data_IF_597391575192
#
_entry.id   IF_597391575192
#
_cell.length_a   1.000
_cell.length_b   1.000
_cell.length_c   1.000
_cell.angle_alpha   90.00
_cell.angle_beta   90.00
_cell.angle_gamma   90.00
#
_symmetry.space_group_name_H-M   'P 1'
#
loop_
_entity.id
_entity.type
_entity.pdbx_description
1 polymer ?
#
# COMPACT_ATOMS: atom_id res chain seq x y z
N UNK A 1 -7.37 -6.21 -11.85
CA UNK A 1 -5.99 -6.78 -11.84
C UNK A 1 -5.40 -6.71 -12.72
N UNK A 2 -3.91 -6.41 -12.62
CA UNK A 2 -3.36 -6.19 -14.29
C UNK A 2 -2.51 -7.67 -14.08
N UNK A 3 -2.64 -8.09 -15.22
CA UNK A 3 -2.31 -10.04 -15.80
C UNK A 3 -0.95 -9.96 -16.73
N UNK A 4 -1.38 -9.25 -17.62
CA UNK A 4 -0.52 -8.93 -18.81
C UNK A 4 1.03 -7.86 -18.56
N UNK A 5 1.86 -7.57 -19.54
CA UNK A 5 2.72 -6.66 -19.68
C UNK A 5 2.48 -5.37 -20.08
N UNK A 6 1.51 -6.01 -21.22
CA UNK A 6 0.68 -4.07 -21.91
C UNK A 6 -0.43 -4.19 -20.49
N UNK A 7 -1.04 -4.62 -20.11
CA UNK A 7 -2.05 -4.01 -18.87
C UNK A 7 -0.72 -3.17 -17.34
N UNK A 8 0.17 -3.91 -17.85
CA UNK A 8 1.11 -3.21 -16.61
C UNK A 8 2.02 -1.72 -16.96
N UNK A 9 2.08 -1.54 -18.54
CA UNK A 9 2.53 -0.37 -18.82
C UNK A 9 1.32 0.54 -18.71
N UNK A 10 0.03 0.13 -19.01
CA UNK A 10 -1.15 1.21 -19.42
C UNK A 10 -1.75 1.84 -17.69
N UNK A 11 -1.17 0.84 -16.58
CA UNK A 11 -1.12 0.84 -15.29
C UNK A 11 -0.21 2.17 -15.03
N UNK A 12 1.11 1.79 -15.22
CA UNK A 12 2.05 2.38 -14.63
C UNK A 12 2.16 3.79 -15.42
N UNK A 13 1.95 4.00 -16.96
CA UNK A 13 1.30 5.61 -16.80
C UNK A 13 0.35 6.07 -16.16
N UNK A 14 -0.83 5.77 -16.02
CA UNK A 14 -1.51 6.03 -15.57
C UNK A 14 -1.54 6.64 -13.93
N UNK A 15 -0.57 5.74 -13.11
CA UNK A 15 -0.07 6.11 -11.92
C UNK A 15 0.98 6.86 -11.73
N UNK A 16 1.85 7.18 -12.62
CA UNK A 16 2.35 7.96 -13.03
C UNK A 16 2.01 9.08 -13.21
N UNK A 17 0.92 9.54 -13.18
CA UNK A 17 0.40 11.12 -13.66
C UNK A 17 -0.17 11.42 -12.10
N UNK A 18 -0.06 10.49 -11.01
CA UNK A 18 -0.45 10.99 -9.79
C UNK A 18 0.65 11.61 -8.84
N UNK A 19 0.25 12.30 -8.25
CA UNK A 19 1.27 12.77 -7.06
C UNK A 19 1.55 12.17 -5.79
N UNK A 20 0.80 11.44 -5.26
CA UNK A 20 1.25 10.39 -4.73
C UNK A 20 0.17 8.49 -4.40
N UNK A 21 0.96 8.08 -4.41
CA UNK A 21 0.36 6.51 -4.67
C UNK A 21 0.29 6.17 -3.27
N UNK A 22 -0.68 4.92 -2.57
CA UNK A 22 -0.12 3.90 -1.49
C UNK A 22 0.32 2.35 -2.43
N UNK A 23 1.37 1.83 -1.74
CA UNK A 23 2.20 0.60 -2.33
C UNK A 23 2.22 -0.26 -1.22
N UNK A 24 1.72 -1.57 -1.30
CA UNK A 24 1.99 -2.66 -0.70
C UNK A 24 2.45 -3.89 -1.85
N UNK A 25 3.02 -5.33 -0.66
CA UNK A 25 3.38 -6.29 -1.50
C UNK A 25 2.96 -7.75 -0.54
N UNK A 26 2.66 -8.68 -1.71
CA UNK A 26 2.00 -9.59 -0.97
C UNK A 26 2.96 -11.04 -1.55
N UNK A 27 3.19 -11.99 -0.63
CA UNK A 27 3.94 -12.94 -0.84
C UNK A 27 3.40 -14.12 -0.64
N UNK A 28 3.42 -15.32 -1.46
CA UNK A 28 2.93 -16.73 -0.73
C UNK A 28 3.60 -17.25 0.54
N UNK A 29 2.52 -17.37 2.23
CA UNK A 29 3.71 -17.87 3.09
C UNK A 29 4.39 -19.26 2.73
N UNK A 30 5.10 -19.27 3.38
CA UNK A 30 5.82 -20.24 3.60
C UNK A 30 5.69 -21.42 5.35
N UNK A 31 5.30 -22.11 5.24
CA UNK A 31 5.44 -23.20 6.28
C UNK A 31 6.96 -24.25 6.98
N UNK A 32 7.28 -23.79 5.62
CA UNK A 32 9.05 -24.97 5.72
C UNK A 32 9.98 -24.03 5.83
N UNK A 33 10.63 -23.99 6.87
CA UNK A 33 12.09 -23.85 6.64
C UNK A 33 12.98 -23.79 4.98
N UNK A 34 13.62 -22.45 5.35
CA UNK A 34 14.74 -22.43 4.33
C UNK A 34 13.95 -22.42 2.45
N UNK A 35 12.29 -22.36 3.03
CA UNK A 35 11.52 -21.94 1.58
C UNK A 35 11.57 -20.44 1.57
N UNK A 36 11.80 -19.79 0.77
CA UNK A 36 11.00 -18.33 0.31
C UNK A 36 10.69 -18.04 -1.13
N UNK A 37 9.16 -17.92 -1.03
CA UNK A 37 8.79 -17.01 -1.91
C UNK A 37 9.23 -15.88 -2.92
N UNK A 38 8.81 -15.48 -3.56
CA UNK A 38 8.80 -14.41 -4.75
C UNK A 38 7.94 -13.75 -4.13
N UNK A 39 8.07 -12.14 -4.51
CA UNK A 39 6.58 -11.71 -4.62
C UNK A 39 5.57 -11.77 -5.18
N UNK A 40 4.29 -12.08 -5.17
CA UNK A 40 3.85 -12.66 -5.83
C UNK A 40 2.38 -11.69 -6.38
N UNK A 41 2.52 -10.26 -5.75
CA UNK A 41 1.33 -9.52 -6.27
C UNK A 41 2.33 -8.19 -5.64
N UNK A 42 1.63 -7.04 -6.23
CA UNK A 42 2.02 -5.39 -5.85
C UNK A 42 0.80 -5.00 -5.92
N UNK A 43 0.40 -4.13 -5.15
CA UNK A 43 -0.80 -3.17 -4.79
C UNK A 43 -0.06 -1.90 -5.24
N UNK A 44 -0.82 -1.39 -5.94
CA UNK A 44 -0.78 0.33 -6.05
C UNK A 44 -1.88 0.89 -6.29
N UNK A 45 -2.27 1.95 -4.81
CA UNK A 45 -3.32 2.34 -4.99
C UNK A 45 -3.37 3.83 -5.47
N UNK A 46 -4.34 4.14 -5.79
CA UNK A 46 -4.59 6.08 -6.02
C UNK A 46 -6.14 6.13 -4.43
N UNK A 47 -6.40 7.32 -4.89
CA UNK A 47 -7.51 7.32 -4.33
C UNK A 47 -9.08 6.44 -4.46
N UNK A 48 -9.29 6.36 -5.49
CA UNK A 48 -10.32 5.23 -6.89
C UNK A 48 -10.07 4.51 -7.20
N UNK A 49 -8.76 3.74 -7.50
CA UNK A 49 -8.58 2.93 -8.02
C UNK A 49 -7.22 1.99 -7.37
N UNK A 50 -7.49 0.80 -7.25
CA UNK A 50 -6.19 -0.07 -7.01
C UNK A 50 -5.63 -1.22 -8.05
N UNK A 51 -4.84 -0.76 -8.01
CA UNK A 51 -3.66 -2.09 -9.49
C UNK A 51 -3.20 -2.99 -8.88
N UNK A 52 -3.90 -4.07 -8.78
CA UNK A 52 -2.96 -5.15 -8.46
C UNK A 52 -2.72 -5.70 -9.44
N UNK A 53 -1.35 -6.16 -9.79
CA UNK A 53 -0.25 -6.29 -10.23
C UNK A 53 0.56 -7.95 -10.29
N UNK A 54 -0.52 -8.88 -10.94
CA UNK A 54 0.05 -10.25 -10.54
C UNK A 54 1.67 -11.11 -11.05
N UNK A 55 2.56 -10.48 -10.31
CA UNK A 55 3.87 -10.81 -10.71
C UNK A 55 4.25 -12.35 -11.00
N UNK A 56 3.37 -13.69 -10.86
CA UNK A 56 3.58 -14.57 -11.39
C UNK A 56 2.93 -14.86 -12.11
N UNK A 57 2.05 -13.82 -13.01
CA UNK A 57 1.73 -13.71 -14.56
C UNK A 57 2.43 -12.43 -15.53
N UNK A 58 2.94 -11.88 -14.63
CA UNK A 58 3.77 -11.06 -15.65
C UNK A 58 5.45 -11.08 -15.61
N UNK A 59 5.80 -11.50 -17.25
CA UNK A 59 7.31 -12.00 -16.87
C UNK A 59 8.25 -11.28 -16.75
N UNK A 60 7.88 -9.94 -16.38
CA UNK A 60 9.02 -8.64 -16.13
C UNK A 60 8.06 -8.26 -15.16
N UNK A 61 9.24 -7.32 -14.42
CA UNK A 61 8.56 -5.99 -13.52
C UNK A 61 8.96 -4.36 -13.99
N UNK A 62 9.28 -4.50 -15.47
CA UNK A 62 9.65 -3.08 -16.05
C UNK A 62 8.66 -2.21 -15.57
N UNK A 63 7.35 -2.45 -15.73
CA UNK A 63 6.54 -1.23 -15.63
C UNK A 63 6.47 -0.66 -13.99
N UNK A 64 6.57 -1.37 -12.93
CA UNK A 64 6.68 -1.30 -11.61
C UNK A 64 7.87 -0.94 -11.31
N UNK A 65 9.11 -1.20 -11.92
CA UNK A 65 10.23 -0.51 -11.75
C UNK A 65 10.45 1.11 -12.44
N UNK A 66 9.51 1.41 -13.45
CA UNK A 66 9.18 2.93 -14.10
C UNK A 66 8.81 3.50 -12.75
N UNK A 67 7.39 2.75 -11.96
CA UNK A 67 6.45 3.51 -10.86
C UNK A 67 7.63 4.00 -9.53
N UNK A 68 8.52 2.94 -9.22
CA UNK A 68 9.37 2.79 -8.27
C UNK A 68 10.66 3.51 -8.35
N UNK A 69 11.20 3.80 -9.07
CA UNK A 69 12.16 4.64 -9.72
C UNK A 69 11.50 5.90 -9.99
N UNK A 70 10.42 6.66 -10.43
CA UNK A 70 9.97 7.94 -10.48
C UNK A 70 10.41 8.62 -9.60
N UNK A 71 10.59 10.03 -9.64
CA UNK A 71 10.70 10.94 -8.57
C UNK A 71 9.43 11.92 -8.54
N UNK A 72 8.61 11.64 -9.64
CA UNK A 72 7.52 12.63 -9.80
C UNK A 72 6.02 12.12 -8.47
N UNK A 73 6.02 10.89 -8.97
CA UNK A 73 5.44 10.62 -8.31
C UNK A 73 5.48 9.98 -6.60
N UNK A 74 4.90 10.70 -5.70
CA UNK A 74 5.50 10.13 -4.43
C UNK A 74 4.86 8.71 -3.61
N UNK A 75 5.61 7.56 -3.24
CA UNK A 75 4.86 6.21 -2.94
C UNK A 75 5.07 6.24 -1.58
N UNK A 76 3.83 5.68 -0.64
CA UNK A 76 3.49 5.62 0.74
C UNK A 76 3.38 3.83 0.69
N UNK A 77 4.14 3.76 1.98
CA UNK A 77 3.66 2.49 2.18
C UNK A 77 4.79 1.94 3.96
N UNK A 78 3.90 0.91 3.99
CA UNK A 78 4.12 0.47 5.71
C UNK A 78 5.28 -0.75 5.15
N UNK A 79 6.59 -0.70 5.97
CA UNK A 79 7.71 -1.76 6.02
C UNK A 79 8.52 -2.27 4.29
N UNK A 80 8.27 -0.81 3.76
CA UNK A 80 8.96 -0.73 2.13
C UNK A 80 10.18 -1.19 1.98
N UNK A 81 10.96 -1.21 3.12
CA UNK A 81 12.74 -2.34 2.76
C UNK A 81 11.92 -3.30 2.76
N UNK A 82 11.08 -4.09 3.19
CA UNK A 82 10.95 -5.39 3.15
C UNK A 82 10.64 -5.89 1.53
N UNK A 83 9.41 -4.93 1.35
CA UNK A 83 9.14 -4.98 0.15
C UNK A 83 10.24 -4.94 -0.97
N UNK A 84 10.68 -3.43 -0.96
CA UNK A 84 12.17 -3.30 -1.66
C UNK A 84 12.97 -4.83 -1.93
N UNK A 85 13.37 -5.09 -0.85
CA UNK A 85 14.23 -6.76 -0.51
C UNK A 85 13.64 -7.16 -1.42
N UNK A 86 12.49 -7.76 -1.28
CA UNK A 86 11.83 -9.02 -2.15
C UNK A 86 11.67 -8.51 -3.52
N UNK A 87 11.58 -7.24 -4.15
CA UNK A 87 11.02 -6.75 -5.33
C UNK A 87 12.85 -6.46 -6.18
N UNK A 88 13.81 -6.93 -5.33
CA UNK A 88 15.22 -6.63 -5.76
C UNK A 88 15.79 -7.83 -6.30
N UNK A 89 15.01 -9.21 -5.58
CA UNK A 89 15.14 -10.07 -6.08
C UNK A 89 14.98 -10.79 -7.36
N UNK A 90 13.56 -10.04 -8.37
CA UNK A 90 13.26 -10.22 -9.05
C UNK A 90 14.09 -9.37 -9.94
N UNK A 91 14.30 -7.81 -10.21
CA UNK A 91 15.33 -7.24 -11.09
C UNK A 91 15.81 -6.02 -10.01
N UNK A 92 17.08 -5.61 -10.63
CA UNK A 92 17.76 -4.66 -9.91
C UNK A 92 16.72 -3.29 -10.26
N UNK A 93 16.35 -3.00 -8.99
CA UNK A 93 15.47 -1.05 -8.32
C UNK A 93 15.98 -0.63 -7.29
N UNK A 94 15.97 0.86 -7.94
CA UNK A 94 16.64 1.71 -6.75
C UNK A 94 14.88 2.86 -6.98
N UNK A 95 14.98 2.80 -5.76
CA UNK A 95 13.49 3.59 -5.37
C UNK A 95 13.52 4.69 -5.30
N UNK A 96 12.75 5.81 -5.66
CA UNK A 96 13.28 7.18 -5.19
C UNK A 96 11.57 7.37 -4.47
N UNK A 97 12.05 9.05 -3.87
CA UNK A 97 10.56 9.37 -3.77
C UNK A 97 9.19 8.80 -3.00
N UNK A 98 9.86 8.28 -1.86
CA UNK A 98 8.77 7.66 -0.94
C UNK A 98 8.89 7.75 0.12
N UNK A 99 7.89 7.40 1.14
CA UNK A 99 7.65 7.67 2.63
C UNK A 99 7.27 6.24 3.16
N UNK A 100 8.00 5.99 4.27
CA UNK A 100 7.97 4.80 5.12
C UNK A 100 6.89 4.82 6.58
N UNK A 101 5.52 4.50 6.34
CA UNK A 101 4.95 5.00 7.07
C UNK A 101 4.83 4.97 8.46
N UNK A 102 5.95 3.72 8.97
CA UNK A 102 6.12 3.58 10.39
C UNK A 102 6.87 4.50 10.68
N UNK A 103 8.10 5.67 10.45
CA UNK A 103 9.11 6.26 10.34
C UNK A 103 7.53 7.93 10.47
N UNK A 104 7.10 7.68 9.21
CA UNK A 104 6.49 9.38 9.50
C UNK A 104 5.52 9.09 10.63
N UNK A 105 4.62 8.18 10.98
CA UNK A 105 3.07 8.00 11.64
C UNK A 105 4.38 8.54 13.21
N UNK A 106 5.64 8.20 13.50
CA UNK A 106 6.09 8.19 14.82
C UNK A 106 6.24 9.82 15.24
N UNK A 107 6.51 11.05 13.90
CA UNK A 107 6.71 11.47 14.13
C UNK A 107 5.33 12.87 14.28
N UNK A 108 4.26 11.73 14.15
CA UNK A 108 3.26 12.75 15.01
C UNK A 108 2.63 12.22 16.22
N UNK A 109 4.03 11.50 16.78
CA UNK A 109 3.54 10.63 18.38
C UNK A 109 2.82 9.16 18.13
N UNK A 110 2.89 8.69 16.97
CA UNK A 110 1.89 7.11 17.04
C UNK A 110 3.28 6.49 16.60
N UNK A 111 3.39 5.33 17.79
CA UNK A 111 4.73 4.45 18.06
C UNK A 111 4.32 3.12 17.81
N UNK A 112 3.08 2.99 16.91
CA UNK A 112 2.61 1.77 15.92
C UNK A 112 2.78 1.24 15.00
N UNK A 113 3.42 -0.05 14.98
CA UNK A 113 4.31 -0.70 13.52
C UNK A 113 3.31 -1.48 12.94
N UNK A 114 2.10 -1.97 13.35
CA UNK A 114 1.02 -2.25 12.49
C UNK A 114 0.29 -1.35 11.39
N UNK A 115 -0.23 -1.60 10.32
CA UNK A 115 -0.86 -0.84 9.45
C UNK A 115 -2.28 -0.80 9.96
N UNK A 116 -2.87 -2.06 10.66
CA UNK A 116 -4.21 -1.88 10.75
C UNK A 116 -4.12 -1.33 12.63
N UNK A 117 -3.20 -1.33 12.78
CA UNK A 117 -3.01 -0.48 14.28
C UNK A 117 -3.19 0.98 14.01
N UNK A 118 -2.33 1.75 13.35
CA UNK A 118 -1.84 2.87 13.19
C UNK A 118 -3.29 3.60 12.22
N UNK A 119 -4.13 2.64 11.40
CA UNK A 119 -5.70 2.88 10.71
C UNK A 119 -6.38 2.52 11.87
N UNK A 120 -6.68 1.96 12.69
CA UNK A 120 -7.79 1.69 13.79
C UNK A 120 -7.20 3.00 14.79
N UNK A 121 -6.30 3.29 14.94
CA UNK A 121 -6.07 4.51 15.95
C UNK A 121 -6.41 5.85 15.26
N UNK A 122 -6.05 6.21 13.97
CA UNK A 122 -6.28 7.04 13.41
C UNK A 122 -7.81 7.32 13.44
N UNK A 123 -8.24 6.40 12.83
CA UNK A 123 -10.06 6.13 12.01
C UNK A 123 -11.00 5.85 12.79
N UNK A 124 -10.69 5.00 13.69
CA UNK A 124 -11.59 4.19 14.95
C UNK A 124 -12.14 3.09 14.15
N UNK A 125 -11.33 2.23 12.84
CA UNK A 125 -11.70 1.54 12.37
C UNK A 125 -10.70 0.18 12.22
N UNK A 126 -11.14 -1.12 11.97
CA UNK A 126 -10.22 -1.90 11.81
C UNK A 126 -10.32 -2.50 10.43
N UNK A 127 -8.80 -3.24 9.74
CA UNK A 127 -8.48 -3.43 8.34
C UNK A 127 -8.29 -5.25 8.92
N UNK A 128 -9.53 -5.43 7.87
CA UNK A 128 -8.70 -7.12 8.20
C UNK A 128 -7.46 -7.59 8.22
N UNK A 129 -7.29 -8.93 8.52
CA UNK A 129 -6.01 -9.41 8.48
C UNK A 129 -6.46 -11.39 7.89
N UNK A 130 -7.63 -11.42 7.50
CA UNK A 130 -8.17 -12.90 7.09
C UNK A 130 -7.26 -13.64 5.95
N UNK A 131 -7.10 -12.59 5.35
CA UNK A 131 -6.41 -12.74 4.11
C UNK A 131 -4.98 -12.77 3.81
N UNK A 132 -3.98 -12.58 4.98
CA UNK A 132 -2.87 -12.28 5.01
C UNK A 132 -1.75 -13.54 4.40
N UNK A 133 -2.17 -14.60 4.93
CA UNK A 133 -2.07 -16.14 4.68
C UNK A 133 -2.22 -16.76 3.96
N UNK A 134 -2.90 -15.97 2.42
CA UNK A 134 -3.32 -17.02 1.27
C UNK A 134 -2.50 -17.03 0.65
N UNK A 135 -2.81 -18.32 -0.34
CA UNK A 135 -1.76 -18.22 -1.24
C UNK A 135 -1.97 -17.40 -2.85
N UNK A 136 -1.24 -16.38 -2.53
CA UNK A 136 -0.88 -15.26 -3.51
C UNK A 136 -0.83 -15.51 -5.32
N UNK A 137 -0.04 -16.66 -5.14
CA UNK A 137 0.06 -17.14 -6.48
C UNK A 137 -1.05 -17.98 -7.19
N UNK A 138 -2.34 -17.78 -6.59
CA UNK A 138 -2.96 -18.91 -7.09
C UNK A 138 -3.61 -18.54 -8.34
N UNK A 139 -4.03 -19.85 -8.93
CA UNK A 139 -4.42 -18.89 -10.39
C UNK A 139 -5.64 -17.45 -10.49
N UNK A 140 -6.29 -17.76 -9.68
CA UNK A 140 -7.34 -16.36 -9.57
C UNK A 140 -7.00 -16.08 -8.52
N UNK A 141 -7.32 -14.69 -7.94
CA UNK A 141 -7.71 -14.27 -6.63
C UNK A 141 -8.91 -13.75 -6.39
N UNK A 142 -9.17 -14.66 -5.55
CA UNK A 142 -10.88 -14.53 -4.79
C UNK A 142 -10.72 -13.13 -4.55
N UNK A 143 -12.57 -12.49 -4.70
CA UNK A 143 -12.78 -10.98 -4.12
C UNK A 143 -12.54 -10.66 -2.92
N UNK A 144 -12.25 -11.79 -1.89
CA UNK A 144 -11.60 -11.38 -0.81
C UNK A 144 -9.91 -11.11 -0.30
N UNK A 145 -9.83 -12.02 -0.80
CA UNK A 145 -8.07 -11.48 -1.53
C UNK A 145 -7.76 -10.06 -2.11
N UNK A 146 -8.12 -9.96 -3.52
CA UNK A 146 -8.65 -8.61 -3.89
C UNK A 146 -8.68 -7.58 -2.98
N UNK A 147 -9.74 -7.55 -2.33
CA UNK A 147 -10.59 -5.68 -1.95
C UNK A 147 -9.19 -6.55 -0.56
N UNK A 148 -8.28 -7.27 -0.19
CA UNK A 148 -7.31 -7.35 1.28
C UNK A 148 -6.42 -6.50 0.95
N UNK A 149 -5.53 -7.18 -0.45
CA UNK A 149 -4.87 -6.38 -0.68
C UNK A 149 -4.86 -4.94 -1.31
N UNK A 150 -5.62 -4.78 -2.27
CA UNK A 150 -6.25 -3.34 -2.37
C UNK A 150 -6.42 -2.29 -1.03
N UNK A 151 -6.66 -2.85 -0.14
CA UNK A 151 -7.37 -1.84 0.95
C UNK A 151 -5.95 -1.83 1.99
N UNK A 152 -4.74 -2.35 1.68
CA UNK A 152 -3.42 -2.32 2.74
C UNK A 152 -3.12 -1.39 1.90
N UNK A 153 -2.79 -1.26 0.65
CA UNK A 153 -1.92 -0.04 -0.47
C UNK A 153 -2.80 1.01 0.18
N UNK A 154 -4.11 1.00 0.06
CA UNK A 154 -4.97 2.15 0.18
C UNK A 154 -4.92 2.80 1.16
N UNK A 155 -4.67 1.78 2.54
CA UNK A 155 -4.56 2.35 3.69
C UNK A 155 -3.19 3.03 4.11
N UNK A 156 -2.35 2.87 2.91
CA UNK A 156 -1.26 3.15 3.70
C UNK A 156 -1.37 5.23 2.84
N UNK A 157 -2.28 5.40 1.51
CA UNK A 157 -2.53 6.74 1.13
C UNK A 157 -2.81 7.24 1.96
N UNK A 158 -4.21 6.79 2.24
CA UNK A 158 -4.91 7.01 3.36
C UNK A 158 -4.72 7.99 4.54
N UNK A 159 -3.70 6.71 5.35
CA UNK A 159 -3.11 7.48 6.54
C UNK A 159 -1.98 8.66 6.46
N UNK A 160 -1.19 8.50 5.70
CA UNK A 160 -0.47 9.52 5.03
C UNK A 160 -1.27 10.97 4.92
N UNK A 161 -2.48 10.93 4.25
CA UNK A 161 -3.14 12.03 3.82
C UNK A 161 -3.76 12.89 5.23
N UNK A 162 -3.97 11.37 5.89
CA UNK A 162 -4.97 12.64 7.15
C UNK A 162 -3.61 12.94 8.51
N UNK A 163 -2.13 12.61 8.33
CA UNK A 163 -1.38 12.73 8.78
C UNK A 163 -0.85 13.98 8.46
N UNK A 164 -0.49 14.06 7.09
CA UNK A 164 -0.42 15.57 6.72
C UNK A 164 -1.15 16.95 6.69
N UNK A 165 -2.57 16.41 7.24
CA UNK A 165 -3.75 17.44 7.33
C UNK A 165 -4.58 17.86 5.90
N UNK A 166 -4.45 16.62 5.00
CA UNK A 166 -5.07 16.81 3.62
C UNK A 166 -6.20 16.62 3.61
N UNK A 167 -7.17 17.24 3.26
CA UNK A 167 -9.13 17.17 3.27
C UNK A 167 -8.99 15.76 2.87
N UNK A 168 -9.69 14.92 3.02
CA UNK A 168 -10.18 13.66 2.57
C UNK A 168 -11.39 13.87 1.77
N UNK A 169 -11.48 13.12 0.25
CA UNK A 169 -12.77 12.88 -0.21
C UNK A 169 -13.94 13.10 0.74
N UNK A 170 -15.09 13.77 -0.14
CA UNK A 170 -16.18 14.02 0.53
C UNK A 170 -16.91 12.84 1.35
N UNK A 171 -16.77 12.03 0.41
CA UNK A 171 -17.55 10.61 0.66
C UNK A 171 -16.67 9.71 2.19
N UNK A 172 -15.14 10.31 2.45
CA UNK A 172 -14.91 9.51 3.68
C UNK A 172 -15.03 11.05 4.69
N UNK A 173 -15.46 11.78 4.45
CA UNK A 173 -15.87 12.68 5.61
C UNK A 173 -17.10 12.15 6.19
N UNK A 174 -17.79 11.95 5.77
CA UNK A 174 -18.94 11.34 6.41
C UNK A 174 -18.84 10.28 7.34
N UNK A 175 -17.72 9.61 7.38
CA UNK A 175 -17.76 8.18 7.38
C UNK A 175 -16.81 8.42 8.92
N UNK A 176 -16.13 9.37 8.95
CA UNK A 176 -15.32 10.12 10.31
C UNK A 176 -15.54 10.75 11.55
N UNK A 177 -17.10 11.62 11.20
CA UNK A 177 -17.63 12.42 12.38
C UNK A 177 -18.28 12.10 13.38
N UNK A 178 -17.22 10.99 14.12
CA UNK A 178 -17.63 10.61 15.01
C UNK A 178 -17.30 11.07 16.50
N UNK A 179 -17.53 11.39 17.48
CA UNK A 179 -16.79 12.36 18.53
C UNK A 179 -15.72 12.11 18.78
N UNK A 180 -15.00 11.31 18.51
CA UNK A 180 -13.93 10.63 19.57
C UNK A 180 -12.81 11.27 18.35
N UNK A 181 -13.36 11.70 17.16
CA UNK A 181 -12.02 12.45 16.26
C UNK A 181 -11.70 13.30 16.34
N UNK A 182 -12.52 14.24 16.67
CA UNK A 182 -12.34 15.97 17.65
C UNK A 182 -11.41 16.21 18.32
N UNK A 183 -11.07 15.10 19.45
CA UNK A 183 -10.00 14.56 20.07
C UNK A 183 -8.69 14.46 19.64
N UNK A 184 -8.91 13.87 18.29
CA UNK A 184 -7.26 13.50 17.90
C UNK A 184 -6.97 14.88 16.94
N UNK A 185 -8.12 14.98 15.98
CA UNK A 185 -7.53 16.71 15.12
C UNK A 185 -7.46 17.50 16.41
N UNK A 186 -7.73 17.73 17.59
CA UNK A 186 -7.13 18.66 18.61
C UNK A 186 -5.36 18.64 18.69
N UNK A 187 -4.91 17.15 19.16
CA UNK A 187 -3.83 16.84 19.25
C UNK A 187 -2.90 17.61 18.42
N UNK A 188 -3.14 17.42 16.79
CA UNK A 188 -2.19 17.34 15.78
C UNK A 188 -2.55 18.92 15.42
N UNK A 189 -3.35 19.88 15.47
CA UNK A 189 -3.44 21.33 14.89
C UNK A 189 -2.76 22.19 16.02
N UNK A 190 -2.63 21.67 17.03
CA UNK A 190 -2.00 22.16 18.16
C UNK A 190 -0.43 22.00 18.59
N UNK A 191 0.02 22.02 16.87
CA UNK A 191 1.74 22.06 17.24
C UNK A 191 2.02 22.38 15.99
#
# INVERSE_FOLDING_TARGET
TVNTENEAYTAAESLMNETAVGIDTETRPSFRKGIMHNVALVQISTWDTCYLFRICRINNIHAIKQILESTGTLKIGLSLKDDFAGLRRLSPIIPHHYIELQQYATAFGIEEMSLQKIYALLFGRKISKTQQLSNWEAPELTNAQQLYAATDAWACLHIYKALKGEPLPTEYRKIFQTPQQKGIEKRFIQK
#
